data_IF_863275616287
#
_entry.id   IF_863275616287
#
_cell.length_a   1.000
_cell.length_b   1.000
_cell.length_c   1.000
_cell.angle_alpha   90.00
_cell.angle_beta   90.00
_cell.angle_gamma   90.00
#
_symmetry.space_group_name_H-M   'P 1'
#
loop_
_entity.id
_entity.type
_entity.pdbx_description
1 polymer ?
#
# COMPACT_ATOMS: atom_id res chain seq x y z
N UNK A 1 -59.17 1.91 -45.12
CA UNK A 1 -58.58 2.43 -43.31
C UNK A 1 -57.20 1.80 -43.62
N UNK A 2 -56.43 2.14 -43.93
CA UNK A 2 -54.83 1.27 -43.54
C UNK A 2 -54.16 1.31 -42.00
N UNK A 3 -54.05 0.47 -41.95
CA UNK A 3 -53.41 0.33 -40.35
C UNK A 3 -52.32 -0.78 -40.21
N UNK A 4 -51.51 -1.08 -40.89
CA UNK A 4 -50.30 -1.99 -40.88
C UNK A 4 -49.48 -2.32 -39.67
N UNK A 5 -49.27 -3.17 -38.96
CA UNK A 5 -48.72 -3.12 -37.75
C UNK A 5 -46.99 -3.16 -37.93
N UNK A 6 -46.45 -2.14 -37.46
CA UNK A 6 -44.62 -1.77 -37.54
C UNK A 6 -44.15 -2.71 -36.51
N UNK A 7 -43.74 -3.79 -36.20
CA UNK A 7 -42.62 -4.71 -35.84
C UNK A 7 -41.26 -3.57 -35.17
N UNK A 8 -40.89 -3.62 -33.78
CA UNK A 8 -39.23 -2.99 -33.49
C UNK A 8 -38.48 -3.30 -34.50
N UNK A 9 -37.37 -3.25 -34.83
CA UNK A 9 -35.87 -3.69 -35.34
C UNK A 9 -35.45 -3.48 -33.83
N UNK A 10 -35.09 -4.51 -33.14
CA UNK A 10 -33.64 -4.64 -32.56
C UNK A 10 -32.17 -4.78 -33.05
N UNK A 11 -31.73 -3.34 -33.10
CA UNK A 11 -30.28 -3.17 -33.48
C UNK A 11 -29.37 -3.44 -32.53
N UNK A 12 -28.52 -5.05 -32.58
CA UNK A 12 -28.17 -5.48 -32.09
C UNK A 12 -26.88 -4.97 -32.02
N UNK A 13 -25.85 -4.04 -31.33
CA UNK A 13 -24.83 -3.53 -31.74
C UNK A 13 -23.91 -4.55 -31.28
N UNK A 14 -23.30 -4.77 -32.29
CA UNK A 14 -22.08 -5.98 -31.75
C UNK A 14 -20.82 -5.27 -31.16
N UNK A 15 -20.39 -6.01 -29.82
CA UNK A 15 -19.23 -5.31 -29.03
C UNK A 15 -18.12 -6.27 -30.06
N UNK A 16 -17.15 -5.53 -30.03
CA UNK A 16 -16.02 -6.07 -31.41
C UNK A 16 -14.95 -6.30 -30.31
N UNK A 17 -14.85 -7.17 -29.80
CA UNK A 17 -13.57 -7.87 -29.38
C UNK A 17 -11.94 -7.08 -30.05
N UNK A 18 -11.65 -5.91 -29.14
CA UNK A 18 -10.47 -5.69 -30.02
C UNK A 18 -9.40 -6.21 -28.97
N UNK A 19 -8.75 -7.16 -29.99
CA UNK A 19 -7.42 -8.36 -29.52
C UNK A 19 -6.73 -7.32 -29.76
N UNK A 20 -6.07 -7.05 -28.11
CA UNK A 20 -4.61 -6.23 -28.18
C UNK A 20 -3.72 -6.92 -28.28
N UNK A 21 -3.00 -7.67 -29.31
CA UNK A 21 -1.64 -8.30 -29.38
C UNK A 21 -0.30 -7.64 -29.26
N UNK A 22 0.05 -7.47 -27.94
CA UNK A 22 2.05 -7.40 -27.96
C UNK A 22 2.31 -7.76 -28.60
N UNK A 23 2.82 -7.60 -29.88
CA UNK A 23 4.22 -7.45 -30.38
C UNK A 23 5.41 -6.72 -29.74
N UNK A 24 6.03 -7.79 -29.56
CA UNK A 24 7.70 -7.20 -29.06
C UNK A 24 8.02 -7.33 -30.16
N UNK A 25 8.72 -5.64 -30.89
CA UNK A 25 9.50 -5.28 -31.93
C UNK A 25 10.84 -5.13 -31.38
N UNK A 26 11.84 -6.15 -31.78
CA UNK A 26 13.14 -5.86 -31.81
C UNK A 26 13.95 -5.76 -33.38
N UNK A 27 14.30 -3.99 -32.12
CA UNK A 27 14.98 -3.17 -33.39
C UNK A 27 16.41 -3.98 -33.81
N UNK A 28 16.67 -3.37 -35.25
CA UNK A 28 17.92 -4.37 -35.89
C UNK A 28 18.54 -3.80 -35.53
N UNK A 29 20.52 -4.51 -36.21
CA UNK A 29 21.21 -3.99 -35.89
C UNK A 29 22.20 -3.21 -37.10
N UNK A 30 23.04 -2.00 -36.86
CA UNK A 30 23.57 -1.14 -37.71
C UNK A 30 24.93 -1.84 -38.41
N UNK A 31 25.52 -1.30 -39.00
CA UNK A 31 26.45 -1.82 -39.98
C UNK A 31 28.32 -2.21 -39.09
N UNK A 32 28.73 -2.86 -39.27
CA UNK A 32 29.98 -3.45 -38.90
C UNK A 32 31.46 -2.29 -39.03
N UNK A 33 31.72 -1.76 -38.99
CA UNK A 33 33.29 -1.62 -38.88
C UNK A 33 34.29 -2.52 -38.43
N UNK A 34 35.15 -2.91 -39.23
CA UNK A 34 36.63 -3.47 -38.76
C UNK A 34 37.54 -2.53 -38.29
N UNK A 35 38.24 -2.47 -37.40
CA UNK A 35 39.82 -2.31 -37.20
C UNK A 35 40.34 -2.97 -36.27
N UNK A 36 41.57 -4.16 -37.02
CA UNK A 36 42.54 -4.61 -36.05
C UNK A 36 43.71 -3.69 -35.35
N UNK A 37 44.11 -4.30 -34.21
CA UNK A 37 45.63 -3.92 -33.80
C UNK A 37 45.88 -5.24 -32.17
N UNK A 38 46.79 -5.76 -32.87
CA UNK A 38 46.91 -6.80 -31.64
C UNK A 38 47.91 -6.58 -30.49
N UNK A 39 48.04 -7.90 -29.57
CA UNK A 39 48.85 -7.58 -28.00
C UNK A 39 48.42 -8.48 -26.95
N UNK A 40 49.59 -9.29 -26.67
CA UNK A 40 48.64 -10.65 -25.81
C UNK A 40 48.63 -10.70 -24.46
N UNK A 41 48.15 -11.83 -24.10
CA UNK A 41 48.29 -11.82 -22.46
C UNK A 41 47.35 -11.51 -21.53
N UNK A 42 46.59 -11.66 -21.24
CA UNK A 42 45.73 -12.12 -19.50
C UNK A 42 44.99 -13.28 -19.82
N UNK A 43 45.53 -14.18 -18.60
CA UNK A 43 44.89 -15.35 -18.70
C UNK A 43 43.47 -14.89 -18.49
N UNK A 44 42.18 -15.33 -18.46
CA UNK A 44 40.72 -15.17 -18.07
C UNK A 44 40.55 -17.10 -17.88
N UNK A 45 40.05 -17.04 -16.27
CA UNK A 45 39.40 -18.14 -15.60
C UNK A 45 38.77 -18.65 -16.58
N UNK A 46 38.53 -20.35 -17.26
CA UNK A 46 37.92 -20.99 -17.54
C UNK A 46 36.17 -21.20 -17.02
N UNK A 47 35.11 -20.77 -17.13
CA UNK A 47 34.12 -20.29 -16.28
C UNK A 47 33.80 -22.64 -16.84
N UNK A 48 33.32 -23.63 -16.21
CA UNK A 48 32.61 -24.56 -16.67
C UNK A 48 31.34 -24.18 -17.75
N UNK A 49 31.76 -25.29 -18.97
CA UNK A 49 30.60 -25.03 -19.68
C UNK A 49 29.57 -25.91 -18.99
N UNK A 50 28.28 -25.22 -18.87
CA UNK A 50 27.23 -26.40 -18.26
C UNK A 50 26.55 -26.95 -19.11
N UNK A 51 26.98 -28.52 -18.87
CA UNK A 51 26.00 -29.19 -20.03
C UNK A 51 24.17 -28.77 -20.13
N UNK A 52 23.56 -28.59 -21.40
CA UNK A 52 22.48 -28.43 -21.21
C UNK A 52 21.53 -29.63 -20.78
N UNK A 53 20.74 -30.12 -19.68
CA UNK A 53 19.65 -30.84 -19.43
C UNK A 53 18.63 -30.95 -20.03
N UNK A 54 18.03 -31.97 -20.61
CA UNK A 54 16.40 -32.20 -21.07
C UNK A 54 15.26 -30.84 -21.00
N UNK A 55 14.74 -30.38 -21.85
CA UNK A 55 14.08 -29.33 -21.70
C UNK A 55 12.74 -29.85 -20.99
N UNK A 56 12.03 -29.51 -20.11
CA UNK A 56 11.05 -29.71 -19.29
C UNK A 56 9.95 -29.81 -20.22
N UNK A 57 8.90 -30.24 -20.04
CA UNK A 57 7.36 -30.33 -21.20
C UNK A 57 6.73 -29.36 -20.66
N UNK A 58 5.81 -28.86 -22.00
CA UNK A 58 4.92 -27.49 -21.89
C UNK A 58 4.00 -28.30 -20.62
N UNK A 59 4.20 -27.21 -19.83
CA UNK A 59 3.38 -27.12 -18.05
C UNK A 59 1.80 -26.61 -19.12
N UNK A 60 0.96 -27.68 -18.97
CA UNK A 60 -0.60 -27.72 -19.65
C UNK A 60 -1.31 -27.22 -18.63
N UNK A 61 -1.80 -25.88 -18.93
CA UNK A 61 -2.58 -24.92 -17.98
C UNK A 61 -3.96 -25.30 -17.56
N UNK A 62 -4.19 -26.44 -16.35
CA UNK A 62 -5.03 -26.82 -16.12
C UNK A 62 -5.44 -25.98 -14.67
N UNK A 63 -4.51 -25.12 -13.99
CA UNK A 63 -4.71 -24.06 -13.17
C UNK A 63 -6.03 -23.01 -13.39
N UNK A 64 -6.68 -23.15 -14.58
CA UNK A 64 -7.73 -21.87 -14.79
C UNK A 64 -9.18 -22.52 -14.32
N UNK A 65 -9.35 -23.31 -14.09
CA UNK A 65 -10.44 -24.42 -13.64
C UNK A 65 -10.95 -24.08 -12.58
N UNK A 66 -10.08 -23.74 -11.50
CA UNK A 66 -10.94 -23.91 -10.00
C UNK A 66 -11.34 -22.47 -8.83
N UNK A 67 -11.02 -21.46 -10.10
CA UNK A 67 -11.14 -20.01 -9.73
C UNK A 67 -12.81 -19.82 -10.32
N UNK A 68 -13.72 -20.49 -11.09
CA UNK A 68 -14.59 -20.29 -11.78
C UNK A 68 -15.75 -21.20 -11.18
N UNK A 69 -15.45 -22.44 -10.40
CA UNK A 69 -16.32 -22.98 -9.80
C UNK A 69 -16.93 -22.74 -8.73
N UNK A 70 -16.43 -22.05 -7.46
CA UNK A 70 -17.01 -20.91 -6.59
C UNK A 70 -18.42 -20.28 -6.46
N UNK A 71 -18.66 -19.19 -7.90
CA UNK A 71 -19.45 -18.81 -7.59
C UNK A 71 -20.99 -19.84 -8.20
N UNK A 72 -20.30 -21.21 -9.00
CA UNK A 72 -21.38 -21.86 -9.57
C UNK A 72 -21.61 -23.17 -7.91
N UNK A 73 -20.88 -22.98 -7.18
CA UNK A 73 -21.11 -24.21 -5.39
C UNK A 73 -22.17 -22.81 -4.92
N UNK A 74 -21.52 -21.96 -4.95
CA UNK A 74 -22.28 -21.08 -4.03
C UNK A 74 -23.76 -20.48 -4.64
N UNK A 75 -24.33 -21.09 -5.46
CA UNK A 75 -25.32 -20.68 -6.60
C UNK A 75 -26.31 -22.00 -6.12
N UNK A 76 -25.85 -23.15 -5.93
CA UNK A 76 -26.48 -24.30 -5.94
C UNK A 76 -26.70 -24.77 -4.43
N UNK A 77 -26.57 -23.61 -3.23
CA UNK A 77 -26.99 -23.33 -2.27
C UNK A 77 -28.82 -22.62 -2.34
N UNK A 78 -29.41 -23.65 -2.04
CA UNK A 78 -31.02 -22.85 -2.09
C UNK A 78 -31.25 -22.22 -0.53
N UNK A 79 -31.92 -20.87 -1.48
CA UNK A 79 -31.57 -19.66 0.08
C UNK A 79 -32.78 -20.01 0.63
N UNK A 80 -33.95 -21.03 0.72
CA UNK A 80 -34.67 -21.71 2.24
C UNK A 80 -34.02 -21.15 3.55
N UNK A 81 -32.66 -22.43 3.23
CA UNK A 81 -32.17 -22.62 4.99
C UNK A 81 -30.84 -21.40 4.91
N UNK A 82 -32.10 -20.48 5.58
CA UNK A 82 -31.00 -19.32 6.47
C UNK A 82 -30.33 -20.47 7.41
N UNK A 83 -28.75 -20.69 7.08
CA UNK A 83 -28.10 -21.29 8.49
C UNK A 83 -27.91 -20.68 10.06
N UNK A 84 -29.09 -20.47 10.52
CA UNK A 84 -28.64 -20.53 11.68
C UNK A 84 -28.92 -21.82 11.96
N UNK A 85 -27.23 -22.62 12.60
CA UNK A 85 -27.14 -23.76 12.79
C UNK A 85 -28.06 -24.11 14.39
N UNK A 86 -28.89 -23.37 14.63
CA UNK A 86 -30.40 -23.98 15.55
C UNK A 86 -29.41 -23.82 17.29
N UNK A 87 -28.68 -23.28 16.91
CA UNK A 87 -27.78 -23.78 18.27
C UNK A 87 -26.67 -24.54 18.36
N UNK A 88 -26.38 -25.36 17.33
CA UNK A 88 -24.89 -26.14 16.97
C UNK A 88 -23.85 -26.20 17.66
N UNK A 89 -23.37 -24.28 17.41
CA UNK A 89 -22.09 -23.80 17.57
C UNK A 89 -21.91 -23.15 19.11
N UNK A 90 -23.43 -23.44 19.68
CA UNK A 90 -23.07 -22.51 21.41
C UNK A 90 -22.95 -21.56 21.29
N UNK A 91 -22.27 -20.89 22.09
CA UNK A 91 -21.15 -19.72 22.12
C UNK A 91 -20.97 -19.36 20.87
N UNK A 92 -20.75 -20.04 19.92
CA UNK A 92 -20.29 -18.96 18.98
C UNK A 92 -21.10 -18.74 17.79
N UNK A 93 -22.19 -19.14 18.40
CA UNK A 93 -23.65 -18.24 17.83
C UNK A 93 -24.15 -17.30 18.04
N UNK A 94 -25.38 -16.74 17.36
CA UNK A 94 -26.13 -15.75 17.76
C UNK A 94 -24.84 -14.20 18.43
N UNK A 95 -25.63 -13.79 19.04
CA UNK A 95 -24.97 -12.58 19.65
C UNK A 95 -23.05 -12.53 19.96
N UNK A 96 -22.15 -13.79 20.17
CA UNK A 96 -21.16 -13.87 20.35
C UNK A 96 -20.21 -13.75 18.79
N UNK A 97 -20.81 -14.19 17.87
CA UNK A 97 -20.10 -14.05 16.81
C UNK A 97 -20.97 -12.37 15.91
N UNK A 98 -22.24 -12.25 16.58
CA UNK A 98 -22.26 -10.52 15.78
C UNK A 98 -21.31 -9.81 16.76
N UNK A 99 -20.82 -9.67 17.80
CA UNK A 99 -19.64 -8.67 18.39
C UNK A 99 -18.38 -9.30 18.38
N UNK A 100 -18.17 -10.13 17.00
CA UNK A 100 -16.52 -10.14 16.52
C UNK A 100 -16.86 -9.22 15.89
N UNK A 101 -17.48 -8.88 14.93
CA UNK A 101 -17.32 -7.56 13.87
C UNK A 101 -16.35 -6.50 14.53
N UNK A 102 -17.48 -5.47 15.49
CA UNK A 102 -17.32 -4.67 15.59
C UNK A 102 -16.28 -4.58 16.87
N UNK A 103 -15.99 -5.92 17.74
CA UNK A 103 -14.73 -5.52 18.36
C UNK A 103 -13.45 -5.73 17.32
N UNK A 104 -13.15 -6.47 16.27
CA UNK A 104 -12.50 -6.34 15.70
C UNK A 104 -11.96 -5.46 14.79
N UNK A 105 -12.88 -4.28 14.66
CA UNK A 105 -13.25 -3.39 13.70
C UNK A 105 -12.86 -2.11 14.96
N UNK A 106 -12.82 -2.32 15.88
CA UNK A 106 -12.41 -1.38 17.30
C UNK A 106 -10.78 -1.52 16.76
N UNK A 107 -10.44 -2.55 17.45
CA UNK A 107 -8.80 -3.39 16.90
C UNK A 107 -8.35 -2.47 15.73
N UNK A 108 -8.51 -2.67 14.51
CA UNK A 108 -8.44 -2.19 13.24
C UNK A 108 -8.44 -0.37 12.65
N UNK A 109 -9.42 -0.06 13.87
CA UNK A 109 -9.11 1.35 14.03
C UNK A 109 -7.94 1.77 14.44
N UNK A 110 -7.81 1.48 15.62
CA UNK A 110 -6.77 1.52 16.83
C UNK A 110 -5.63 1.52 15.85
N UNK A 111 -5.16 0.21 15.28
CA UNK A 111 -4.12 -0.38 14.21
C UNK A 111 -3.88 0.61 12.89
N UNK A 112 -4.90 1.07 12.88
CA UNK A 112 -5.04 1.99 11.72
C UNK A 112 -4.05 3.29 11.33
N UNK A 113 -4.31 3.73 13.01
CA UNK A 113 -3.95 4.85 13.57
C UNK A 113 -2.19 4.86 13.79
N UNK A 114 -1.93 3.41 14.30
CA UNK A 114 -0.98 3.18 14.41
C UNK A 114 0.05 3.24 13.36
N UNK A 115 -0.40 2.25 12.35
CA UNK A 115 -0.02 2.61 10.57
C UNK A 115 0.31 3.51 10.31
N UNK A 116 -0.17 4.42 10.79
CA UNK A 116 -0.52 5.83 10.36
C UNK A 116 1.08 6.33 10.88
N UNK A 117 0.60 6.60 12.38
CA UNK A 117 2.58 7.22 12.69
C UNK A 117 3.36 6.71 12.03
N UNK A 118 3.44 5.08 11.84
CA UNK A 118 4.75 4.83 11.48
C UNK A 118 5.06 5.32 10.40
N UNK A 119 3.85 5.71 9.60
CA UNK A 119 4.21 6.38 8.11
C UNK A 119 4.75 7.52 8.52
N UNK A 120 4.25 8.64 8.75
CA UNK A 120 4.63 9.59 9.61
C UNK A 120 6.15 9.44 9.70
N UNK A 121 6.30 9.11 10.60
CA UNK A 121 7.80 8.93 11.42
C UNK A 121 9.00 8.57 10.30
N UNK A 122 8.64 7.59 9.07
CA UNK A 122 9.12 7.25 8.03
C UNK A 122 9.32 8.51 6.61
N UNK A 123 8.09 9.48 6.87
CA UNK A 123 8.23 10.86 6.22
C UNK A 123 9.13 11.62 6.68
N UNK A 124 9.10 11.56 8.31
CA UNK A 124 10.23 12.71 8.99
C UNK A 124 11.37 12.73 9.15
N UNK A 125 11.83 10.84 8.03
CA UNK A 125 13.20 11.17 7.76
C UNK A 125 13.65 11.44 6.46
N UNK A 126 12.84 11.91 5.57
CA UNK A 126 13.25 12.60 4.25
C UNK A 126 13.17 13.86 4.56
N UNK A 127 11.88 14.79 4.92
CA UNK A 127 11.88 15.50 5.74
C UNK A 127 12.76 16.94 6.18
N UNK A 128 13.12 15.72 7.59
CA UNK A 128 14.49 15.90 8.14
C UNK A 128 15.49 16.51 7.65
N UNK A 129 15.82 15.68 6.65
CA UNK A 129 16.85 15.61 5.73
C UNK A 129 16.99 17.02 4.67
N UNK A 130 16.11 17.15 4.13
CA UNK A 130 15.78 18.75 3.44
C UNK A 130 15.54 19.79 4.66
N UNK A 131 15.64 20.33 5.54
CA UNK A 131 14.88 20.96 6.51
C UNK A 131 16.98 21.04 7.00
N UNK A 132 17.91 19.88 7.40
CA UNK A 132 19.90 19.82 7.17
C UNK A 132 19.65 20.27 5.93
N UNK A 133 19.60 20.27 4.66
CA UNK A 133 20.36 20.70 3.71
C UNK A 133 19.99 21.93 3.57
N UNK A 134 18.54 22.31 4.09
CA UNK A 134 18.38 24.24 3.55
C UNK A 134 18.91 24.94 4.83
N UNK A 135 19.22 24.80 5.77
CA UNK A 135 20.22 24.85 7.12
C UNK A 135 21.44 25.01 6.64
N UNK A 136 22.24 24.09 6.26
CA UNK A 136 23.57 24.13 5.30
C UNK A 136 23.54 25.28 4.31
N UNK A 137 22.59 25.07 3.52
CA UNK A 137 22.79 26.04 2.65
C UNK A 137 22.85 27.79 3.35
N UNK A 138 22.02 28.24 4.37
CA UNK A 138 22.58 29.35 5.02
C UNK A 138 23.25 29.44 6.01
N UNK A 139 24.85 28.55 6.39
CA UNK A 139 25.91 28.47 6.76
C UNK A 139 26.85 28.66 5.57
N UNK A 140 26.50 28.80 4.35
CA UNK A 140 27.33 28.61 3.60
C UNK A 140 27.51 30.48 2.84
N UNK A 141 26.52 30.68 2.72
CA UNK A 141 26.68 32.67 2.76
C UNK A 141 27.72 33.19 3.64
N UNK A 142 27.27 32.83 5.16
CA UNK A 142 28.18 32.96 6.25
C UNK A 142 29.70 33.25 6.44
N UNK A 143 29.89 31.90 5.67
CA UNK A 143 31.72 31.43 5.68
C UNK A 143 32.02 32.48 4.41
N UNK A 144 31.20 32.74 3.35
CA UNK A 144 31.93 33.65 2.31
C UNK A 144 31.52 35.14 2.80
N UNK A 145 31.41 35.66 3.20
CA UNK A 145 31.24 36.98 4.39
C UNK A 145 32.44 37.55 4.85
N UNK A 146 33.15 36.72 5.50
CA UNK A 146 34.27 37.04 6.29
C UNK A 146 35.63 37.58 5.62
N UNK A 147 35.45 39.10 5.56
CA UNK A 147 36.18 40.36 4.65
C UNK A 147 38.01 39.66 5.15
N UNK A 148 38.69 39.45 3.89
CA UNK A 148 39.76 39.01 3.87
C UNK A 148 40.83 40.51 4.38
N UNK A 149 40.92 40.31 6.15
CA UNK A 149 41.96 41.36 6.43
C UNK A 149 43.36 40.74 6.34
N UNK A 150 43.94 41.45 5.97
CA UNK A 150 45.48 41.45 5.49
C UNK A 150 46.42 41.61 6.45
N UNK A 151 47.50 41.28 6.70
CA UNK A 151 48.71 41.56 7.63
C UNK A 151 49.87 40.74 7.69
N UNK A 152 50.94 40.64 7.37
CA UNK A 152 52.05 39.91 8.09
C UNK A 152 52.62 40.76 9.63
N UNK A 153 53.29 39.17 9.92
CA UNK A 153 54.62 39.17 10.55
C UNK A 153 54.23 38.88 12.05
N UNK A 154 55.59 38.03 12.31
CA UNK A 154 55.40 37.67 13.55
C UNK A 154 55.36 37.02 14.86
N UNK A 155 56.49 35.35 14.81
CA UNK A 155 56.37 34.54 15.45
C UNK A 155 55.93 34.68 17.11
N UNK A 156 54.43 33.85 17.06
CA UNK A 156 54.69 33.66 18.41
C UNK A 156 53.40 32.47 18.69
N UNK A 157 53.76 31.74 19.96
CA UNK A 157 53.08 30.69 20.60
C UNK A 157 51.74 30.30 19.88
N UNK A 158 51.82 28.93 19.58
CA UNK A 158 50.56 27.90 19.39
C UNK A 158 49.56 28.06 20.89
N UNK A 159 48.61 28.75 21.27
CA UNK A 159 47.33 28.13 22.30
C UNK A 159 46.31 28.49 21.16
N UNK A 160 46.06 26.98 20.82
CA UNK A 160 44.61 26.85 20.13
C UNK A 160 43.81 27.53 21.12
N UNK A 161 42.56 28.00 19.87
CA UNK A 161 41.67 28.81 20.63
C UNK A 161 40.43 28.25 21.08
N UNK A 162 40.03 28.66 22.03
CA UNK A 162 38.56 27.77 22.59
C UNK A 162 37.72 27.40 21.62
N UNK A 163 36.86 26.42 21.79
CA UNK A 163 36.17 25.91 20.36
C UNK A 163 35.08 27.06 20.63
N UNK A 164 35.25 27.62 19.40
CA UNK A 164 33.73 28.94 19.36
C UNK A 164 32.58 28.27 19.35
N UNK A 165 31.64 28.70 20.05
CA UNK A 165 30.47 28.57 20.63
C UNK A 165 29.61 28.39 19.13
N UNK A 166 29.00 27.42 18.97
CA UNK A 166 28.85 27.14 18.20
C UNK A 166 27.56 27.79 17.42
N UNK A 167 27.17 27.69 16.41
CA UNK A 167 26.16 28.79 15.92
C UNK A 167 24.94 28.80 16.39
N UNK A 168 23.87 29.05 16.23
CA UNK A 168 22.12 28.83 16.84
C UNK A 168 21.87 27.63 15.45
N UNK A 169 22.04 27.94 14.18
CA UNK A 169 22.11 27.36 12.97
C UNK A 169 22.62 25.76 13.17
N UNK A 170 24.03 25.78 13.48
CA UNK A 170 24.97 24.36 13.59
C UNK A 170 24.37 23.82 14.89
N UNK A 171 23.84 24.21 15.91
CA UNK A 171 22.95 23.45 16.99
C UNK A 171 21.87 23.09 16.01
N UNK A 172 20.80 23.88 15.16
CA UNK A 172 19.76 23.27 15.00
C UNK A 172 19.92 21.80 14.01
N UNK A 173 21.33 21.99 13.19
CA UNK A 173 21.93 21.32 12.25
C UNK A 173 22.07 20.11 12.90
N UNK A 174 23.18 19.90 14.32
CA UNK A 174 23.43 18.74 15.00
C UNK A 174 22.01 18.18 15.30
N UNK A 175 20.96 19.03 16.24
CA UNK A 175 19.99 18.46 16.42
C UNK A 175 19.07 17.51 15.50
N UNK A 176 18.94 17.92 14.06
CA UNK A 176 18.14 17.62 13.20
C UNK A 176 19.01 16.07 12.92
N UNK A 177 20.20 16.49 12.71
CA UNK A 177 21.07 15.26 12.51
C UNK A 177 21.17 14.21 13.04
N UNK A 178 20.48 14.26 14.70
CA UNK A 178 20.82 13.16 15.60
C UNK A 178 19.33 12.56 15.51
N UNK A 179 18.41 13.74 15.72
CA UNK A 179 17.01 13.18 15.09
C UNK A 179 16.84 12.36 13.90
N UNK A 180 17.48 12.41 13.05
CA UNK A 180 16.99 11.63 11.50
C UNK A 180 17.71 10.43 12.00
N UNK A 181 19.20 10.63 12.57
CA UNK A 181 19.75 8.99 13.05
C UNK A 181 18.83 8.17 13.76
N UNK A 182 17.87 8.71 14.84
CA UNK A 182 17.50 7.93 15.48
C UNK A 182 16.27 7.37 14.63
N UNK A 183 15.64 8.15 13.67
CA UNK A 183 14.38 7.90 13.22
C UNK A 183 14.84 6.67 12.15
N UNK A 184 16.11 7.15 11.76
CA UNK A 184 16.62 5.50 10.67
C UNK A 184 16.70 4.04 11.58
N UNK A 185 17.47 4.37 13.02
CA UNK A 185 17.08 3.50 13.69
C UNK A 185 16.16 2.37 13.92
N UNK A 186 14.88 3.60 13.87
CA UNK A 186 13.76 2.80 13.97
C UNK A 186 12.83 1.93 13.40
N UNK A 187 13.62 1.93 11.80
CA UNK A 187 13.23 1.11 11.01
C UNK A 187 11.67 1.41 10.40
N UNK A 188 11.41 2.80 10.55
CA UNK A 188 9.50 3.31 10.35
C UNK A 188 8.89 2.63 8.72
N UNK A 189 10.28 2.32 8.23
CA UNK A 189 9.79 1.97 6.76
C UNK A 189 9.25 0.40 6.35
N UNK A 190 9.39 -0.43 6.98
CA UNK A 190 10.17 -1.39 7.40
C UNK A 190 8.57 -1.89 8.03
N UNK A 191 8.62 -1.23 9.36
CA UNK A 191 7.44 -1.05 9.71
C UNK A 191 6.22 -0.88 9.69
N UNK A 192 6.32 0.20 8.78
CA UNK A 192 4.64 0.75 8.19
C UNK A 192 4.49 -0.26 7.21
N UNK A 193 5.43 -0.64 5.85
CA UNK A 193 4.97 -1.96 5.42
C UNK A 193 4.31 -2.60 5.62
N UNK A 194 4.93 -3.41 6.79
CA UNK A 194 4.49 -4.57 7.38
C UNK A 194 3.39 -4.66 8.09
N UNK A 195 2.73 -3.60 8.72
CA UNK A 195 1.64 -3.29 9.66
C UNK A 195 0.74 -2.82 8.59
N UNK A 196 1.20 -2.11 7.50
CA UNK A 196 0.13 -2.34 6.11
C UNK A 196 -0.64 -2.70 4.67
N UNK A 197 0.76 -3.90 5.29
CA UNK A 197 -0.29 -5.67 4.92
C UNK A 197 -1.02 -6.19 5.56
N UNK A 198 -0.45 -6.44 6.89
CA UNK A 198 -0.88 -6.76 8.19
C UNK A 198 -2.98 -6.07 7.84
N UNK A 199 -2.74 -4.80 7.90
CA UNK A 199 -3.96 -3.96 8.02
C UNK A 199 -4.47 -4.45 6.94
N UNK A 200 -4.31 -4.09 5.56
CA UNK A 200 -4.85 -4.82 4.25
C UNK A 200 -5.43 -6.35 4.63
N UNK A 201 -4.38 -7.29 5.12
CA UNK A 201 -5.28 -8.72 4.44
C UNK A 201 -6.30 -8.93 5.78
N UNK A 202 -6.23 -8.52 6.95
CA UNK A 202 -6.77 -8.40 7.95
C UNK A 202 -8.33 -7.60 7.67
N UNK A 203 -8.53 -6.43 7.20
CA UNK A 203 -9.30 -5.68 6.68
C UNK A 203 -10.12 -6.20 5.59
N UNK A 204 -9.29 -6.83 4.38
CA UNK A 204 -10.28 -7.11 3.46
C UNK A 204 -11.26 -8.75 3.82
N UNK A 205 -10.52 -9.28 4.65
CA UNK A 205 -10.90 -10.54 5.08
C UNK A 205 -12.27 -10.02 5.71
N UNK A 206 -11.96 -9.42 7.01
CA UNK A 206 -13.02 -8.54 7.86
C UNK A 206 -14.25 -7.77 6.81
N UNK A 207 -14.00 -6.92 6.10
CA UNK A 207 -15.21 -6.59 5.14
C UNK A 207 -16.11 -7.93 4.36
N UNK A 208 -14.95 -8.67 3.54
CA UNK A 208 -15.59 -10.17 2.63
C UNK A 208 -16.60 -10.55 3.46
N UNK A 209 -16.06 -11.04 5.33
CA UNK A 209 -16.21 -11.68 5.99
C UNK A 209 -17.56 -11.03 6.74
N UNK A 210 -17.68 -10.16 7.39
CA UNK A 210 -18.74 -9.12 7.79
C UNK A 210 -20.27 -9.72 7.11
N UNK A 211 -19.39 -9.40 5.18
CA UNK A 211 -21.43 -9.22 4.93
C UNK A 211 -21.28 -10.59 4.52
N UNK A 212 -20.70 -11.63 4.25
CA UNK A 212 -20.84 -13.18 4.06
C UNK A 212 -21.75 -13.43 5.45
N UNK A 213 -21.16 -13.25 6.81
CA UNK A 213 -21.43 -13.66 7.92
C UNK A 213 -23.16 -12.92 8.24
N UNK A 214 -23.14 -11.67 7.69
CA UNK A 214 -24.77 -11.00 6.93
C UNK A 214 -25.60 -11.85 6.27
N UNK A 215 -25.23 -12.34 5.48
CA UNK A 215 -25.97 -12.64 4.30
C UNK A 215 -26.04 -14.50 5.27
N UNK A 216 -24.84 -15.44 5.90
CA UNK A 216 -25.19 -16.36 6.31
C UNK A 216 -26.28 -16.46 7.31
N UNK A 217 -26.67 -15.55 8.12
CA UNK A 217 -27.69 -14.97 9.17
C UNK A 217 -29.02 -15.46 8.61
N UNK A 218 -29.04 -14.19 7.66
CA UNK A 218 -30.46 -13.55 7.35
C UNK A 218 -31.08 -13.59 5.77
N UNK A 219 -30.22 -14.43 5.34
CA UNK A 219 -30.00 -14.96 3.65
C UNK A 219 -30.34 -13.32 2.96
N UNK A 220 -29.83 -12.25 3.37
CA UNK A 220 -29.77 -11.30 2.02
C UNK A 220 -28.48 -9.96 3.33
N UNK A 221 -28.41 -8.91 2.39
CA UNK A 221 -27.61 -8.08 2.64
C UNK A 221 -28.62 -6.73 3.18
N UNK A 222 -27.84 -6.32 4.18
CA UNK A 222 -29.07 -4.62 4.61
C UNK A 222 -27.95 -3.29 4.34
N UNK A 223 -28.25 -3.22 2.56
CA UNK A 223 -27.59 -1.94 2.37
C UNK A 223 -28.05 -0.74 2.74
N UNK A 224 -26.88 -0.08 3.42
CA UNK A 224 -26.91 0.74 4.39
C UNK A 224 -25.57 1.70 4.32
N UNK A 225 -25.39 3.10 5.22
CA UNK A 225 -24.17 3.81 5.21
C UNK A 225 -22.79 2.85 5.70
N UNK A 226 -22.74 2.07 6.63
CA UNK A 226 -21.99 1.07 7.16
C UNK A 226 -21.39 0.47 6.67
N UNK A 227 -22.44 -0.21 5.32
CA UNK A 227 -21.96 -1.10 4.65
C UNK A 227 -21.09 -0.77 3.66
N UNK A 228 -21.44 0.19 2.81
CA UNK A 228 -20.94 1.28 1.69
C UNK A 228 -19.79 2.12 2.17
N UNK A 229 -19.52 2.38 3.65
CA UNK A 229 -18.56 2.73 3.81
C UNK A 229 -17.13 1.75 4.05
N UNK A 230 -17.72 0.62 4.34
CA UNK A 230 -16.82 -0.39 4.76
C UNK A 230 -16.10 -0.79 3.11
N UNK A 231 -16.84 -1.02 2.59
CA UNK A 231 -16.78 -1.34 1.12
C UNK A 231 -15.98 0.00 0.47
N UNK A 232 -16.24 1.01 0.60
CA UNK A 232 -15.57 2.12 -0.06
C UNK A 232 -13.80 2.17 0.89
N UNK A 233 -14.14 1.70 1.69
CA UNK A 233 -12.57 1.24 2.78
C UNK A 233 -11.88 0.48 2.00
N UNK A 234 -12.17 -0.50 1.70
CA UNK A 234 -11.72 -1.92 1.56
C UNK A 234 -11.18 -1.34 -0.28
N UNK A 235 -11.69 -0.29 -1.13
CA UNK A 235 -11.39 0.12 -2.22
C UNK A 235 -10.12 0.86 -2.29
N UNK A 236 -10.33 1.40 -1.24
CA UNK A 236 -9.32 2.75 -1.02
C UNK A 236 -8.27 2.13 -0.12
N UNK A 237 -8.25 1.36 0.77
CA UNK A 237 -6.88 0.57 0.84
C UNK A 237 -6.12 -0.30 -0.06
N UNK A 238 -7.10 -0.74 -0.95
CA UNK A 238 -6.29 -1.41 -1.85
C UNK A 238 -6.02 -0.62 -3.38
N UNK A 239 -6.72 0.58 -3.58
CA UNK A 239 -5.81 1.63 -4.08
C UNK A 239 -4.21 2.41 -3.49
N UNK A 240 -4.69 2.59 -2.50
CA UNK A 240 -3.36 2.97 -1.38
C UNK A 240 -2.24 1.83 -1.72
N UNK A 241 -2.60 0.52 -1.43
CA UNK A 241 -1.34 -0.52 -1.55
C UNK A 241 -0.80 -0.32 -3.12
N UNK A 242 -2.01 -0.49 -3.81
CA UNK A 242 -1.26 -0.42 -5.48
C UNK A 242 -0.50 0.72 -5.84
N UNK A 243 0.09 2.10 -5.02
CA UNK A 243 1.01 3.21 -4.94
C UNK A 243 2.13 2.67 -4.88
N UNK A 244 2.42 1.21 -3.54
CA UNK A 244 3.59 1.11 -3.00
C UNK A 244 4.89 1.23 -4.31
N UNK A 245 4.66 0.36 -5.41
CA UNK A 245 5.71 0.11 -6.01
C UNK A 245 6.07 1.69 -6.72
N UNK A 246 5.21 2.56 -7.20
CA UNK A 246 5.83 3.69 -7.75
C UNK A 246 6.46 4.66 -6.52
N UNK A 247 6.06 4.47 -5.07
CA UNK A 247 6.39 5.28 -3.92
C UNK A 247 8.05 4.84 -3.65
N UNK A 248 8.01 3.56 -4.18
CA UNK A 248 9.71 3.05 -3.96
C UNK A 248 10.29 3.66 -4.71
N UNK A 249 9.77 3.95 -5.83
CA UNK A 249 10.92 4.74 -7.17
C UNK A 249 10.80 5.87 -6.85
N UNK A 250 10.45 6.49 -5.44
CA UNK A 250 10.51 8.06 -5.74
C UNK A 250 9.51 8.84 -5.87
N UNK A 251 8.19 8.43 -6.53
CA UNK A 251 7.25 8.95 -7.11
C UNK A 251 6.77 10.03 -5.85
N UNK A 252 6.56 11.15 -6.14
CA UNK A 252 6.20 12.05 -4.76
C UNK A 252 4.85 12.50 -4.95
N UNK A 253 4.09 12.25 -6.06
CA UNK A 253 2.45 12.43 -6.61
C UNK A 253 2.01 11.06 -5.77
N UNK A 254 2.25 9.69 -5.96
CA UNK A 254 2.27 8.22 -5.67
C UNK A 254 2.07 8.61 -4.07
N UNK A 255 3.19 9.30 -3.47
CA UNK A 255 3.28 9.02 -1.87
C UNK A 255 2.37 10.06 -1.86
N UNK A 256 2.04 11.34 -2.03
CA UNK A 256 0.88 12.26 -1.36
C UNK A 256 -1.06 11.86 -1.63
N UNK A 257 -0.72 10.93 -2.80
CA UNK A 257 -2.23 10.36 -3.25
C UNK A 257 -2.07 8.82 -2.17
N UNK A 258 -1.48 8.35 -1.87
CA UNK A 258 -1.05 7.03 -0.57
C UNK A 258 -1.61 7.79 0.30
N UNK A 259 -1.08 8.90 0.74
CA UNK A 259 -1.61 9.73 1.91
C UNK A 259 -2.94 10.50 2.12
N UNK A 260 -3.06 10.71 1.28
CA UNK A 260 -4.55 11.52 0.80
C UNK A 260 -5.84 10.07 0.84
N UNK A 261 -5.41 9.05 0.64
CA UNK A 261 -6.41 7.68 0.18
C UNK A 261 -6.70 6.89 1.84
N UNK A 262 -5.39 6.88 2.44
CA UNK A 262 -5.46 6.80 3.70
C UNK A 262 -5.80 7.96 4.90
N UNK A 263 -5.54 9.03 4.72
CA UNK A 263 -6.51 10.38 5.29
C UNK A 263 -8.10 10.16 4.60
N UNK A 264 -8.35 9.81 3.60
CA UNK A 264 -9.81 9.52 3.54
C UNK A 264 -10.57 8.06 4.76
N UNK A 265 -9.71 7.28 4.14
CA UNK A 265 -10.01 5.73 5.29
C UNK A 265 -10.03 6.03 6.39
N UNK A 266 -9.64 6.65 7.28
CA UNK A 266 -9.17 7.22 8.66
C UNK A 266 -10.66 7.90 9.67
N UNK A 267 -11.20 8.99 8.27
CA UNK A 267 -12.40 10.33 8.29
C UNK A 267 -13.43 8.53 8.08
N UNK A 268 -13.32 7.96 7.00
CA UNK A 268 -14.47 6.99 6.90
C UNK A 268 -14.55 5.76 8.16
N UNK A 269 -13.58 6.04 8.59
CA UNK A 269 -13.82 4.86 9.90
C UNK A 269 -14.35 5.62 10.88
N UNK A 270 -13.92 6.78 10.95
CA UNK A 270 -14.40 7.75 12.13
C UNK A 270 -16.15 7.58 11.87
N UNK A 271 -16.33 7.98 10.78
CA UNK A 271 -17.97 7.96 10.16
C UNK A 271 -18.35 6.59 10.34
N UNK A 272 -18.01 5.22 10.64
CA UNK A 272 -18.27 3.98 10.91
C UNK A 272 -18.57 3.83 12.44
N UNK A 273 -17.96 4.67 13.11
CA UNK A 273 -18.27 4.17 14.80
C UNK A 273 -19.51 4.82 15.21
N UNK A 274 -20.40 5.61 14.63
CA UNK A 274 -21.79 6.13 15.32
C UNK A 274 -22.79 4.65 14.50
N UNK A 275 -22.34 4.57 13.20
CA UNK A 275 -23.46 3.82 12.10
C UNK A 275 -22.77 2.57 12.95
N UNK A 276 -22.10 1.92 13.41
CA UNK A 276 -21.75 0.63 13.57
C UNK A 276 -21.98 0.69 15.02
N UNK A 277 -22.50 1.38 16.54
CA UNK A 277 -23.07 1.57 17.24
C UNK A 277 -24.78 1.04 17.10
N UNK A 278 -25.01 1.82 16.27
CA UNK A 278 -26.42 1.53 15.89
C UNK A 278 -26.63 -0.39 15.54
N UNK A 279 -25.99 -0.39 14.86
CA UNK A 279 -25.82 -1.82 14.68
C UNK A 279 -25.64 -2.91 15.60
N UNK A 280 -24.84 -2.75 16.55
CA UNK A 280 -24.57 -3.30 17.70
C UNK A 280 -26.12 -2.98 18.53
N UNK A 281 -26.59 -2.00 18.86
CA UNK A 281 -28.21 -1.38 19.16
C UNK A 281 -28.94 -2.91 18.52
N UNK A 282 -29.32 -3.09 17.64
CA UNK A 282 -30.28 -3.99 17.14
C UNK A 282 -29.52 -5.50 17.09
N UNK A 283 -28.44 -5.30 17.34
CA UNK A 283 -27.54 -6.73 17.59
C UNK A 283 -28.20 -7.31 18.97
N UNK A 284 -28.10 -6.51 20.01
CA UNK A 284 -28.74 -6.91 21.22
C UNK A 284 -30.51 -6.66 21.51
N UNK A 285 -31.26 -5.90 20.34
CA UNK A 285 -32.32 -6.09 20.08
C UNK A 285 -32.95 -7.23 19.81
N UNK A 286 -32.32 -7.70 18.66
CA UNK A 286 -32.94 -8.83 17.65
C UNK A 286 -31.64 -10.41 18.01
N UNK A 287 -31.09 -10.60 18.72
CA UNK A 287 -30.27 -11.83 19.27
C UNK A 287 -29.89 -12.32 20.69
N UNK A 288 -30.25 -13.17 20.98
CA UNK A 288 -29.90 -13.28 22.68
C UNK A 288 -28.83 -14.51 22.72
N UNK A 289 -28.25 -14.86 23.88
CA UNK A 289 -27.03 -15.07 24.17
C UNK A 289 -28.13 -17.15 24.53
N UNK A 290 -27.03 -17.76 23.83
CA UNK A 290 -27.27 -19.67 24.15
C UNK A 290 -27.39 -19.03 25.41
#
# INVERSE_FOLDING_TARGET
MMGAAAAPMATAVRAGLLRVSCSASTSPPGPTKQSSTGGPNKQRLQVPRQQQGPTPPPLTSTAAASAAMAPLLLAALTPDDALAAGGEFGILEGRSFALVHPLVMGGLFAYTLWAGYLGWQWRRVRTVQDEINELKKQLKPAAAAAPAAVGAGGNAASSAPPPAAKSPVEIKIDELTEERKKLIKGSFRDRHFNAGSILLGLGVLESVGGALNTWFRTGKLFPGPHLFAGAAITVLWAGAAALVPAMQKGNETARNLHIALNGLNVLLFIWQIPTGLEIVGKVFEFTTWP
#
